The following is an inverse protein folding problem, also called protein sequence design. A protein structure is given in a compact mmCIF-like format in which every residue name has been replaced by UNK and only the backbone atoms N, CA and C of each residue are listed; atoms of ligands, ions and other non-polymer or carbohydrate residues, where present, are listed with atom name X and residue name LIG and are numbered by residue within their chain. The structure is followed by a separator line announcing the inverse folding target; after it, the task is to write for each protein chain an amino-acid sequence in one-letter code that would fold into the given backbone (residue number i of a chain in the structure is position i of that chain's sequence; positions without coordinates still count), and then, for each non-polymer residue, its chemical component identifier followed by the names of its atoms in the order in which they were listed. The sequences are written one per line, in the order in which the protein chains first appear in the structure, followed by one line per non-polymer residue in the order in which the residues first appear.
data_IF_053481820305
#
_entry.id   IF_053481820305
#
_cell.length_a   1.000
_cell.length_b   1.000
_cell.length_c   1.000
_cell.angle_alpha   90.00
_cell.angle_beta   90.00
_cell.angle_gamma   90.00
#
_symmetry.space_group_name_H-M   'P 1'
#
loop_
_entity.id
_entity.type
_entity.pdbx_description
1 polymer ?
#
# COMPACT_ATOMS: atom_id res chain seq x y z
N UNK A 1 -10.16 -2.29 0.05
CA UNK A 1 -8.95 -2.60 0.51
C UNK A 1 -8.00 -1.26 0.52
N UNK A 2 -7.29 -0.84 1.28
CA UNK A 2 -6.17 0.50 1.64
C UNK A 2 -5.26 0.10 2.19
N UNK A 3 -4.05 -0.30 1.32
CA UNK A 3 -2.34 -0.67 2.03
C UNK A 3 -1.73 0.32 2.50
N UNK A 4 -2.21 0.83 3.80
CA UNK A 4 -1.56 2.25 4.02
C UNK A 4 -0.60 2.47 4.71
N UNK A 5 0.59 1.62 4.01
CA UNK A 5 2.15 1.93 3.96
C UNK A 5 2.69 3.30 3.66
N UNK A 6 3.29 3.82 5.29
CA UNK A 6 4.04 5.11 4.77
C UNK A 6 5.07 5.03 3.45
N UNK A 7 4.81 6.53 2.88
CA UNK A 7 6.11 6.02 1.16
C UNK A 7 7.19 5.93 1.57
N UNK A 8 7.77 6.44 2.49
CA UNK A 8 9.31 6.57 3.65
C UNK A 8 9.43 4.70 3.64
N UNK A 9 8.41 3.94 4.16
CA UNK A 9 8.96 2.44 4.52
C UNK A 9 8.76 1.77 3.05
N UNK A 10 7.85 1.92 2.23
CA UNK A 10 7.86 1.95 0.53
C UNK A 10 9.01 1.91 0.14
N UNK A 11 10.02 2.95 0.30
CA UNK A 11 10.86 3.71 -0.03
C UNK A 11 12.17 2.68 0.54
N UNK A 12 11.90 2.44 1.61
CA UNK A 12 13.20 1.47 2.00
C UNK A 12 13.10 -0.17 1.93
N UNK A 13 11.90 -0.21 1.03
CA UNK A 13 11.33 -1.66 0.45
C UNK A 13 11.93 -1.98 -0.81
N UNK A 14 12.05 -1.05 -1.57
CA UNK A 14 12.71 -1.01 -2.62
C UNK A 14 13.72 -1.68 -3.42
N UNK A 15 13.20 -2.56 -3.93
CA UNK A 15 14.84 -3.63 -4.41
C UNK A 15 15.13 -2.93 -5.69
N UNK A 16 14.13 -2.60 -6.45
CA UNK A 16 14.07 -2.33 -8.29
C UNK A 16 14.68 -1.03 -8.20
N UNK A 17 15.02 -0.14 -7.17
CA UNK A 17 15.13 1.62 -7.08
C UNK A 17 14.28 2.41 -7.89
N UNK A 18 12.92 2.27 -8.07
CA UNK A 18 11.70 2.86 -8.93
C UNK A 18 11.41 4.08 -7.90
N UNK A 19 11.88 4.25 -6.72
CA UNK A 19 11.92 5.55 -5.82
C UNK A 19 12.99 6.56 -6.76
N UNK A 20 14.06 5.71 -6.63
CA UNK A 20 15.21 6.11 -6.93
C UNK A 20 15.46 7.27 -8.38
N UNK A 21 14.67 6.03 -9.07
CA UNK A 21 14.54 6.98 -10.72
C UNK A 21 13.21 7.82 -10.89
N UNK A 22 12.27 7.68 -9.96
CA UNK A 22 10.93 8.72 -9.50
C UNK A 22 11.93 9.77 -9.10
N UNK A 23 12.79 10.28 -7.93
CA UNK A 23 13.34 10.90 -7.58
C UNK A 23 14.23 11.89 -8.47
N UNK A 24 15.00 10.94 -9.53
CA UNK A 24 15.66 11.99 -10.58
C UNK A 24 14.95 12.06 -11.79
N UNK A 25 13.64 12.11 -11.87
CA UNK A 25 12.72 12.23 -13.04
C UNK A 25 12.65 11.47 -14.01
N UNK A 26 13.27 10.12 -14.04
CA UNK A 26 13.19 9.01 -14.93
C UNK A 26 12.28 8.44 -14.95
N UNK A 27 11.61 8.48 -13.85
CA UNK A 27 10.21 7.60 -13.61
C UNK A 27 9.59 8.59 -13.46
N UNK A 28 8.43 9.46 -14.66
CA UNK A 28 7.48 10.07 -14.55
C UNK A 28 6.27 9.92 -13.97
N UNK A 29 5.20 10.86 -13.47
CA UNK A 29 4.04 10.29 -12.62
C UNK A 29 3.85 9.14 -11.38
N UNK A 30 5.36 9.18 -10.58
CA UNK A 30 5.18 8.23 -9.94
C UNK A 30 4.34 8.28 -8.42
N UNK A 31 3.14 7.69 -8.14
CA UNK A 31 2.50 7.81 -6.83
C UNK A 31 2.92 8.26 -5.64
N UNK A 32 2.82 9.10 -5.05
CA UNK A 32 3.69 9.49 -3.34
C UNK A 32 5.36 10.18 -3.78
N UNK A 33 5.78 10.45 -5.25
CA UNK A 33 6.79 11.26 -5.10
C UNK A 33 7.03 12.34 -6.35
N UNK A 34 6.37 11.96 -7.55
CA UNK A 34 6.22 13.18 -8.42
C UNK A 34 4.92 13.49 -8.76
N UNK A 35 3.68 12.61 -8.41
CA UNK A 35 2.35 12.68 -8.46
C UNK A 35 1.71 12.37 -7.01
N UNK A 36 0.65 13.19 -6.55
CA UNK A 36 -0.44 12.84 -5.67
C UNK A 36 -0.62 11.39 -5.28
N UNK A 37 -0.55 10.55 -4.17
CA UNK A 37 -1.17 9.14 -4.08
C UNK A 37 -2.23 10.08 -3.33
N UNK A 38 -4.17 9.37 -3.51
CA UNK A 38 -4.91 9.63 -2.81
C UNK A 38 -5.29 8.54 -2.38
N UNK A 39 -5.36 8.85 -0.91
CA UNK A 39 -6.05 7.49 -0.47
C UNK A 39 -7.59 7.46 -0.36
N UNK A 40 -8.02 5.95 -0.39
CA UNK A 40 -9.46 5.63 -0.91
C UNK A 40 -9.90 6.79 0.42
N UNK A 41 -11.10 7.46 -0.03
CA UNK A 41 -12.25 8.16 0.69
C UNK A 41 -12.93 6.94 1.80
N UNK A 42 -13.24 6.48 1.81
CA UNK A 42 -13.99 4.98 2.14
C UNK A 42 -13.61 3.72 1.98
N UNK A 43 -12.60 2.79 2.64
CA UNK A 43 -11.84 1.85 2.04
C UNK A 43 -13.11 1.06 3.02
N UNK A 44 -13.15 -0.50 2.27
CA UNK A 44 -13.89 -1.26 3.38
C UNK A 44 -13.33 -1.78 4.68
N UNK A 45 -12.20 -1.85 4.29
CA UNK A 45 -10.91 -2.59 5.50
C UNK A 45 -9.47 -1.46 5.01
N UNK A 46 -8.93 -1.00 5.65
CA UNK A 46 -7.13 -0.83 5.91
C UNK A 46 -6.58 -1.71 6.16
N UNK A 47 -5.50 -1.89 5.75
CA UNK A 47 -4.21 -2.74 6.39
C UNK A 47 -3.16 -1.83 6.23
N UNK A 48 -2.91 -1.69 7.85
CA UNK A 48 -1.39 -1.06 8.01
C UNK A 48 0.06 -2.03 7.99
N UNK A 49 0.50 -2.34 6.83
CA UNK A 49 1.30 -3.30 5.96
C UNK A 49 2.97 -2.60 6.75
N UNK A 50 3.22 -1.58 7.11
CA UNK A 50 4.51 -1.64 7.92
C UNK A 50 4.63 -1.57 8.98
N UNK A 51 3.34 -1.89 10.19
CA UNK A 51 3.10 -2.19 11.56
C UNK A 51 2.74 -3.74 11.43
N UNK A 52 2.04 -4.60 10.88
CA UNK A 52 1.53 -5.73 10.54
C UNK A 52 2.15 -7.00 9.72
N UNK A 53 2.46 -8.12 10.06
CA UNK A 53 2.34 -9.18 9.43
C UNK A 53 1.92 -9.53 8.12
N UNK A 54 2.02 -10.22 7.23
CA UNK A 54 1.52 -10.89 5.87
C UNK A 54 0.26 -11.16 6.53
N UNK A 55 0.40 -12.67 7.49
CA UNK A 55 -0.16 -13.37 8.19
C UNK A 55 -1.53 -12.50 8.75
N UNK A 56 -1.44 -11.44 9.32
CA UNK A 56 -2.19 -10.44 10.05
C UNK A 56 -3.21 -9.87 8.75
N UNK A 57 -2.34 -9.48 8.03
CA UNK A 57 -3.58 -8.77 6.87
C UNK A 57 -4.20 -9.62 6.08
N UNK A 58 -4.00 -10.88 5.81
CA UNK A 58 -4.40 -12.11 5.28
C UNK A 58 -5.44 -12.41 6.17
N UNK A 59 -5.56 -13.06 7.61
CA UNK A 59 -6.30 -13.16 8.22
C UNK A 59 -7.50 -12.41 7.67
N UNK A 60 -7.20 -10.65 8.61
CA UNK A 60 -8.25 -9.75 8.61
C UNK A 60 -8.83 -9.53 6.91
N UNK A 61 -8.10 -9.51 6.27
CA UNK A 61 -9.02 -9.66 4.82
C UNK A 61 -10.16 -11.33 4.45
N UNK A 62 -9.64 -12.70 5.05
CA UNK A 62 -10.56 -13.34 4.99
C UNK A 62 -11.69 -12.89 5.67
N UNK A 63 -11.08 -12.56 7.19
CA UNK A 63 -12.67 -12.41 7.86
C UNK A 63 -13.94 -11.24 7.49
N UNK A 64 -13.24 -10.22 6.69
CA UNK A 64 -14.03 -9.22 5.54
C UNK A 64 -14.72 -10.29 4.96
N UNK A 65 -14.14 -11.09 3.79
CA UNK A 65 -14.73 -11.64 3.27
C UNK A 65 -15.71 -12.67 3.79
N UNK A 66 -15.64 -13.24 4.57
CA UNK A 66 -16.02 -14.39 5.41
C UNK A 66 -18.04 -13.45 5.52
N UNK A 67 -17.28 -12.56 6.52
CA UNK A 67 -18.81 -11.55 6.65
C UNK A 67 -19.70 -10.90 5.54
N UNK A 68 -18.77 -11.01 4.70
CA UNK A 68 -19.81 -11.15 3.43
C UNK A 68 -20.09 -11.56 2.19
N UNK A 69 -20.45 -12.56 2.75
CA UNK A 69 -20.34 -14.21 2.39
C UNK A 69 -20.42 -14.41 1.37
N UNK A 70 -18.49 -13.72 0.88
CA UNK A 70 -18.59 -13.84 -0.63
C UNK A 70 -17.53 -15.39 -0.33
N UNK A 71 -17.03 -15.72 0.16
CA UNK A 71 -16.32 -17.05 0.57
C UNK A 71 -17.36 -18.00 1.90
#
# INVERSE_FOLDING_TARGET
VHLSAPVDVCRTRDADGHYALADTGELANFPGVSAPYEPPANPDLVLPTHEWPVGRCVEELIALLESRQVI
#
